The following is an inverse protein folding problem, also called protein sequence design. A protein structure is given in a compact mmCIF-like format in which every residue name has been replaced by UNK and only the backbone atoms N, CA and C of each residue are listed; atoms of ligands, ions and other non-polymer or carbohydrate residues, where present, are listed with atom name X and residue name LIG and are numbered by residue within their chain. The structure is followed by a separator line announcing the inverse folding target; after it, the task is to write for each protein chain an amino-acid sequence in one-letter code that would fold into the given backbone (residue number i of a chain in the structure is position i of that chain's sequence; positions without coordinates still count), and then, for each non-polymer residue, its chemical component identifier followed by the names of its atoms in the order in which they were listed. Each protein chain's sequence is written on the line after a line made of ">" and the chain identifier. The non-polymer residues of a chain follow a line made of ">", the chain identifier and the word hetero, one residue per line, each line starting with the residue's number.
data_IF_280900881198
#
_entry.id   IF_280900881198
#
_cell.length_a   1.000
_cell.length_b   1.000
_cell.length_c   1.000
_cell.angle_alpha   90.00
_cell.angle_beta   90.00
_cell.angle_gamma   90.00
#
_symmetry.space_group_name_H-M   'P 1'
#
loop_
_entity.id
_entity.type
_entity.pdbx_description
1 polymer ?
#
# COMPACT_ATOMS: atom_id res chain seq x y z
N UNK A 1 -2.65 16.78 12.41
CA UNK A 1 -3.55 15.74 12.27
C UNK A 1 -2.04 15.07 10.89
N UNK A 2 -1.68 14.05 11.61
CA UNK A 2 -0.55 13.13 11.02
C UNK A 2 -1.42 12.30 9.97
N UNK A 3 -1.19 11.75 8.66
CA UNK A 3 -1.66 10.92 7.56
C UNK A 3 -0.97 9.47 8.30
N UNK A 4 -1.59 7.94 8.15
CA UNK A 4 -1.35 7.01 8.43
C UNK A 4 -0.77 6.54 7.31
N UNK A 5 0.47 5.54 7.42
CA UNK A 5 1.05 5.00 6.04
C UNK A 5 0.03 4.72 5.02
N UNK A 6 -0.91 4.08 5.47
CA UNK A 6 -2.26 3.55 4.91
C UNK A 6 -2.53 4.82 3.64
N UNK A 7 -3.20 5.87 4.54
CA UNK A 7 -3.65 6.98 3.97
C UNK A 7 -2.62 7.56 2.77
N UNK A 8 -1.28 7.38 3.13
CA UNK A 8 -0.12 8.47 2.05
C UNK A 8 -0.30 6.98 1.35
N UNK A 9 -0.46 5.76 1.18
CA UNK A 9 -0.35 4.61 0.25
C UNK A 9 -1.01 5.23 -0.47
N UNK A 10 -2.61 5.18 -0.75
CA UNK A 10 -3.31 5.34 -0.96
C UNK A 10 -3.26 6.57 -2.07
N UNK A 11 -3.51 7.48 -0.90
CA UNK A 11 -3.08 9.08 -2.22
C UNK A 11 -1.99 8.84 -3.06
N UNK A 12 -0.51 7.95 -2.80
CA UNK A 12 0.64 8.27 -3.89
C UNK A 12 -0.08 7.14 -5.21
N UNK A 13 -0.71 6.17 -4.34
CA UNK A 13 -1.35 5.03 -5.68
C UNK A 13 -2.24 6.02 -6.72
N UNK A 14 -3.12 7.02 -5.76
CA UNK A 14 -4.26 7.49 -6.34
C UNK A 14 -2.96 8.59 -7.78
N UNK A 15 -2.66 9.50 -6.72
CA UNK A 15 -2.03 10.22 -7.82
C UNK A 15 -0.64 9.55 -8.66
N UNK A 16 -0.25 8.64 -8.37
CA UNK A 16 1.21 7.92 -9.66
C UNK A 16 -0.32 7.82 -10.96
N UNK A 17 -1.56 6.95 -10.71
CA UNK A 17 -2.32 6.41 -11.57
C UNK A 17 -2.61 7.43 -12.24
N UNK A 18 -2.92 8.15 -11.60
CA UNK A 18 -3.72 9.94 -12.38
C UNK A 18 -2.71 10.85 -13.12
N UNK A 19 -1.82 10.51 -13.15
CA UNK A 19 -0.52 11.24 -13.47
C UNK A 19 0.13 10.57 -14.75
N UNK A 20 0.19 8.82 -14.24
CA UNK A 20 0.52 8.43 -15.89
C UNK A 20 -0.26 8.22 -16.88
N UNK A 21 -1.43 8.44 -16.76
CA UNK A 21 -3.26 8.30 -17.57
C UNK A 21 -2.85 9.42 -17.84
N UNK A 22 -2.67 10.70 -17.54
CA UNK A 22 -2.83 12.47 -18.04
C UNK A 22 -1.18 12.26 -18.73
N UNK A 23 -0.40 11.72 -18.54
CA UNK A 23 1.12 11.60 -19.22
C UNK A 23 1.16 10.52 -20.62
N UNK A 24 -0.06 9.62 -20.74
CA UNK A 24 0.16 8.04 -21.91
C UNK A 24 1.34 7.48 -21.04
N UNK A 25 1.94 7.50 -19.92
CA UNK A 25 3.16 6.20 -19.70
C UNK A 25 2.31 5.28 -18.85
N UNK A 26 1.26 5.28 -18.46
CA UNK A 26 0.64 4.36 -17.86
C UNK A 26 0.60 2.97 -18.83
N UNK A 27 1.45 1.57 -17.94
CA UNK A 27 2.33 0.81 -18.63
C UNK A 27 0.30 -0.04 -19.12
N UNK A 28 0.49 -0.96 -19.86
CA UNK A 28 -0.42 -1.75 -20.23
C UNK A 28 -0.64 -3.14 -18.83
N UNK A 29 -1.49 -3.25 -18.42
CA UNK A 29 -1.57 -4.62 -17.27
C UNK A 29 -0.51 -4.05 -16.62
N UNK A 30 -0.70 -2.94 -15.59
CA UNK A 30 -0.13 -2.25 -15.15
C UNK A 30 -0.12 -3.08 -13.72
N UNK A 31 0.86 -3.09 -12.47
CA UNK A 31 0.58 -3.77 -11.04
C UNK A 31 1.30 -3.39 -10.26
N UNK A 32 0.49 -2.98 -9.26
CA UNK A 32 0.65 -2.42 -7.78
C UNK A 32 0.94 -3.67 -6.48
N UNK A 33 1.65 -3.68 -5.81
CA UNK A 33 1.34 -4.66 -4.52
C UNK A 33 1.22 -3.84 -3.30
N UNK A 34 0.73 -4.24 -2.42
CA UNK A 34 0.64 -4.23 -0.81
C UNK A 34 0.54 -5.49 -0.14
N UNK A 35 0.58 -4.75 1.41
CA UNK A 35 0.89 -5.86 2.26
C UNK A 35 -0.50 -6.74 2.40
N UNK A 36 -1.01 -7.82 2.81
CA UNK A 36 -2.48 -8.08 3.13
C UNK A 36 -3.18 -7.64 4.25
N UNK A 37 -2.21 -6.87 5.10
CA UNK A 37 -2.80 -5.88 6.33
C UNK A 37 -2.64 -4.29 5.91
N UNK A 38 -2.29 -4.04 4.80
CA UNK A 38 -2.68 -2.38 4.43
C UNK A 38 -4.08 -2.51 3.73
N UNK A 39 -4.59 -1.25 4.19
CA UNK A 39 -6.28 -1.09 3.73
C UNK A 39 -6.87 -1.38 2.19
N UNK A 40 -7.76 -2.32 2.34
CA UNK A 40 -8.13 -2.55 0.99
C UNK A 40 -8.84 -1.76 -0.03
N UNK A 41 -8.61 -0.27 0.74
CA UNK A 41 -9.26 1.19 -0.04
C UNK A 41 -7.92 0.93 -1.49
N UNK A 42 -7.15 0.28 -1.20
CA UNK A 42 -5.67 0.84 -2.29
C UNK A 42 -6.51 -0.59 -3.42
N UNK A 43 -7.07 -0.98 -2.79
CA UNK A 43 -7.63 -2.47 -3.80
C UNK A 43 -8.61 -1.94 -5.03
N UNK A 44 -9.58 -0.80 -4.77
CA UNK A 44 -10.77 -0.17 -4.81
C UNK A 44 -10.07 1.24 -5.57
N UNK A 45 -9.22 1.62 -5.81
CA UNK A 45 -8.24 3.07 -6.54
C UNK A 45 -7.72 2.49 -7.61
N UNK A 46 -6.67 0.97 -7.17
CA UNK A 46 -6.55 -0.12 -8.43
C UNK A 46 -7.57 -0.73 -9.65
N UNK A 47 -8.56 -0.94 -8.71
CA UNK A 47 -9.87 -1.26 -9.62
C UNK A 47 -9.99 0.03 -10.76
N UNK A 48 -10.11 0.97 -9.95
CA UNK A 48 -10.49 1.93 -10.65
C UNK A 48 -9.94 2.45 -12.05
N UNK A 49 -8.55 2.14 -11.37
CA UNK A 49 -7.57 2.65 -13.34
C UNK A 49 -7.10 1.58 -13.40
N UNK A 50 -7.77 0.24 -13.47
CA UNK A 50 -7.64 -0.45 -14.60
C UNK A 50 -5.92 -1.25 -14.31
N UNK A 51 -5.31 -1.25 -12.83
CA UNK A 51 -4.43 -1.72 -12.41
C UNK A 51 -4.43 -3.22 -11.97
N UNK A 52 -3.81 -4.10 -11.49
CA UNK A 52 -3.75 -5.08 -10.67
C UNK A 52 -3.09 -4.99 -9.54
N UNK A 53 -3.79 -5.29 -8.47
CA UNK A 53 -3.70 -5.19 -7.12
C UNK A 53 -3.07 -6.52 -5.87
N UNK A 54 -1.67 -6.57 -6.19
CA UNK A 54 -1.15 -7.77 -5.65
C UNK A 54 -1.02 -7.73 -3.97
N UNK A 55 -2.10 -8.48 -3.57
CA UNK A 55 -2.17 -8.94 -1.99
C UNK A 55 -0.42 -9.72 -1.14
N UNK A 56 0.12 -9.12 -0.89
CA UNK A 56 1.57 -10.23 -0.51
C UNK A 56 1.66 -10.15 1.05
N UNK A 57 2.02 -11.20 1.52
CA UNK A 57 2.50 -11.34 3.26
C UNK A 57 3.01 -10.22 3.62
N UNK A 58 2.73 -9.71 4.63
CA UNK A 58 4.11 -8.44 5.57
C UNK A 58 5.75 -8.57 5.03
N UNK A 59 6.13 -7.87 4.82
CA UNK A 59 7.36 -7.27 4.74
C UNK A 59 7.96 -7.39 3.44
N UNK A 60 8.64 -5.93 3.03
CA UNK A 60 8.84 -5.73 1.85
C UNK A 60 9.39 -6.74 0.76
N UNK A 61 10.22 -7.45 1.54
CA UNK A 61 10.73 -8.66 0.38
C UNK A 61 9.88 -9.38 -0.14
N UNK A 62 8.19 -9.37 0.07
CA UNK A 62 7.14 -9.82 -0.77
C UNK A 62 6.90 -9.06 -1.82
N UNK A 63 6.78 -7.91 -1.94
CA UNK A 63 6.54 -7.23 -2.94
C UNK A 63 8.29 -7.11 -3.80
N UNK A 64 9.49 -7.18 -3.41
CA UNK A 64 10.53 -7.65 -4.55
C UNK A 64 10.58 -8.90 -4.87
N UNK A 65 9.93 -10.00 -4.32
CA UNK A 65 9.77 -11.06 -5.17
C UNK A 65 8.87 -10.86 -6.52
N UNK A 66 7.54 -10.01 -6.20
CA UNK A 66 6.49 -9.70 -7.38
C UNK A 66 7.39 -8.95 -8.54
N UNK A 67 8.34 -8.24 -7.92
CA UNK A 67 9.18 -7.18 -8.97
C UNK A 67 10.08 -8.64 -9.41
N UNK A 68 10.71 -9.25 -9.13
CA UNK A 68 11.45 -10.35 -9.31
C UNK A 68 10.96 -11.22 -10.23
N UNK A 69 9.57 -11.52 -10.01
CA UNK A 69 8.91 -12.21 -10.92
C UNK A 69 8.89 -11.76 -12.36
N UNK A 70 7.87 -10.62 -11.94
CA UNK A 70 7.75 -9.81 -13.23
C UNK A 70 9.26 -9.51 -13.75
N UNK A 71 10.03 -9.30 -13.57
CA UNK A 71 11.27 -9.20 -14.18
C UNK A 71 11.70 -10.21 -14.92
N UNK A 72 11.82 -11.32 -14.63
CA UNK A 72 11.73 -13.00 -15.06
C UNK A 72 10.84 -13.30 -16.31
N UNK A 73 9.35 -12.35 -16.22
CA UNK A 73 8.88 -12.75 -17.53
C UNK A 73 8.97 -11.43 -18.75
N UNK A 74 10.03 -10.91 -18.47
CA UNK A 74 10.28 -9.53 -19.42
C UNK A 74 9.08 -8.47 -18.99
N UNK A 75 8.58 -8.72 -18.07
CA UNK A 75 7.49 -7.75 -17.95
C UNK A 75 7.50 -6.10 -16.53
N UNK A 76 8.97 -6.21 -16.37
CA UNK A 76 9.35 -5.35 -15.24
C UNK A 76 8.66 -3.65 -15.11
N UNK A 77 8.31 -3.71 -16.27
CA UNK A 77 8.35 -2.09 -16.57
C UNK A 77 6.62 -1.99 -15.99
N UNK A 78 5.93 -3.46 -15.93
CA UNK A 78 4.24 -2.93 -15.36
C UNK A 78 4.36 -3.25 -14.23
N UNK A 79 5.19 -2.94 -13.04
CA UNK A 79 5.45 -2.42 -11.74
C UNK A 79 5.37 -0.87 -11.81
N UNK A 80 4.41 -0.30 -10.93
CA UNK A 80 4.30 1.28 -10.88
C UNK A 80 4.23 1.62 -9.22
N UNK A 81 3.92 0.63 -8.29
CA UNK A 81 4.14 1.11 -6.84
C UNK A 81 3.38 -0.16 -6.11
N UNK A 82 4.70 -0.22 -4.99
CA UNK A 82 4.13 -0.76 -3.97
C UNK A 82 4.40 -0.37 -2.12
N UNK A 83 3.87 -0.82 -1.73
CA UNK A 83 3.17 0.07 -0.14
C UNK A 83 3.05 -0.93 0.97
N UNK A 84 3.67 -0.69 2.63
CA UNK A 84 3.10 -1.09 3.67
C UNK A 84 2.33 -0.22 4.29
N UNK A 85 1.63 -0.46 5.15
CA UNK A 85 0.97 0.37 6.04
C UNK A 85 1.91 1.08 7.23
N UNK A 86 3.18 0.40 7.17
CA UNK A 86 4.54 1.02 7.55
C UNK A 86 5.06 2.17 7.36
N UNK A 87 4.98 3.16 6.56
CA UNK A 87 4.97 3.75 5.53
C UNK A 87 6.30 3.63 4.75
N UNK A 88 6.58 1.94 4.42
CA UNK A 88 6.91 2.01 3.35
C UNK A 88 6.64 1.62 1.87
N UNK A 89 7.21 2.77 0.90
CA UNK A 89 7.18 2.63 -0.27
C UNK A 89 7.71 2.79 -1.11
N UNK A 90 7.67 2.21 -2.64
CA UNK A 90 8.57 1.85 -3.68
C UNK A 90 7.73 2.41 -5.16
N UNK A 91 8.53 3.40 -6.10
CA UNK A 91 7.48 3.65 -7.31
C UNK A 91 8.44 3.57 -8.46
N UNK A 92 8.57 2.36 -8.58
CA UNK A 92 9.27 1.60 -9.33
C UNK A 92 10.42 0.51 -9.48
N UNK A 93 11.07 -0.36 -10.52
CA UNK A 93 11.70 -1.92 -10.06
C UNK A 93 12.97 -1.65 -9.77
N UNK A 94 13.00 -0.29 -9.70
CA UNK A 94 15.36 -0.04 -9.86
C UNK A 94 15.31 -0.65 -8.40
N UNK A 95 14.67 -1.31 -7.17
CA UNK A 95 15.32 -1.67 -6.32
C UNK A 95 14.66 -2.69 -5.53
N UNK A 96 14.46 -3.76 -4.43
CA UNK A 96 13.80 -4.80 -4.08
C UNK A 96 13.40 -4.71 -2.74
N UNK A 97 13.50 -3.03 -2.23
CA UNK A 97 13.23 -2.87 -1.20
C UNK A 97 12.79 -1.31 -1.03
N UNK A 98 11.57 -1.13 0.00
CA UNK A 98 11.15 0.48 0.19
C UNK A 98 12.29 1.72 0.21
N UNK A 99 11.95 2.39 -0.61
CA UNK A 99 12.54 3.41 -0.72
C UNK A 99 12.11 4.57 -0.45
N UNK A 100 12.90 5.24 0.96
CA UNK A 100 12.04 6.55 1.71
C UNK A 100 12.22 7.69 0.81
N UNK A 101 13.28 8.02 0.00
CA UNK A 101 13.64 9.08 -0.75
C UNK A 101 12.83 9.54 -1.82
N UNK A 102 12.24 8.17 -2.57
CA UNK A 102 11.31 8.39 -3.44
C UNK A 102 9.98 8.56 -3.02
N UNK A 103 9.87 8.04 -1.74
CA UNK A 103 8.46 7.96 -1.13
C UNK A 103 8.83 9.82 -0.79
N UNK A 104 9.04 10.14 -0.02
CA UNK A 104 9.52 11.34 0.35
C UNK A 104 9.49 12.50 -1.11
N UNK A 105 10.20 12.42 -1.87
CA UNK A 105 9.92 13.15 -3.25
C UNK A 105 8.23 13.21 -3.71
N UNK A 106 7.86 11.71 -4.08
CA UNK A 106 6.51 11.90 -4.55
C UNK A 106 5.44 12.70 -3.61
N UNK A 107 5.73 12.41 -2.49
CA UNK A 107 4.62 13.30 -0.86
C UNK A 107 4.63 14.63 -1.22
N UNK A 108 5.84 15.52 -1.33
CA UNK A 108 6.58 16.69 -1.58
C UNK A 108 6.18 16.95 -2.95
N UNK A 109 6.06 16.09 -3.96
CA UNK A 109 5.68 16.98 -5.73
C UNK A 109 3.79 16.59 -5.71
N UNK A 110 3.40 15.62 -4.90
CA UNK A 110 1.50 15.41 -4.68
C UNK A 110 1.39 16.81 -3.92
N UNK A 111 1.83 17.20 -3.15
CA UNK A 111 1.24 18.38 -2.47
C UNK A 111 1.76 19.86 -2.92
N UNK A 112 2.69 19.97 -3.95
CA UNK A 112 2.70 20.54 -4.76
C UNK A 112 2.06 20.82 -5.69
N UNK A 113 1.43 19.57 -6.64
CA UNK A 113 0.74 19.62 -7.63
C UNK A 113 -0.73 19.82 -7.25
N UNK A 114 -0.82 19.45 -6.02
CA UNK A 114 -2.21 19.56 -5.87
C UNK A 114 -2.53 21.29 -5.41
N UNK A 115 -1.39 21.33 -4.43
CA UNK A 115 -2.07 22.93 -4.08
C UNK A 115 -2.07 23.70 -5.35
N UNK A 116 -0.88 23.15 -6.47
CA UNK A 116 -1.04 24.43 -7.59
C UNK A 116 -2.49 24.43 -8.62
N UNK A 117 -3.06 23.32 -7.73
CA UNK A 117 -4.40 22.71 -8.22
C UNK A 117 -5.52 23.86 -7.71
N UNK A 118 -5.52 24.73 -6.23
CA UNK A 118 -5.97 24.82 -5.57
C UNK A 118 -6.40 24.06 -4.69
N UNK A 119 -5.86 22.67 -4.75
CA UNK A 119 -6.61 22.06 -3.53
C UNK A 119 -5.54 21.12 -2.24
N UNK A 120 -5.64 21.05 -1.46
CA UNK A 120 -4.96 20.18 -0.14
C UNK A 120 -5.05 18.59 -0.23
N UNK A 121 -3.89 17.58 0.57
CA UNK A 121 -3.39 16.56 0.26
C UNK A 121 -4.79 16.09 1.34
N UNK A 122 -5.06 16.55 2.00
CA UNK A 122 -6.36 16.77 2.80
C UNK A 122 -7.58 16.43 2.86
N UNK A 123 -8.19 17.40 1.30
CA UNK A 123 -9.24 17.63 0.67
C UNK A 123 -9.29 16.08 -0.70
N UNK A 124 -8.23 15.91 -1.38
CA UNK A 124 -7.73 14.72 -1.86
C UNK A 124 -7.71 13.30 -1.33
N UNK A 125 -7.71 13.33 -0.24
CA UNK A 125 -8.13 12.24 0.57
C UNK A 125 -9.37 11.78 1.32
N UNK A 126 -10.35 13.53 0.96
CA UNK A 126 -11.83 13.04 1.77
C UNK A 126 -12.57 12.45 0.29
N UNK A 127 -11.89 13.33 -0.88
CA UNK A 127 -12.38 12.85 -2.39
C UNK A 127 -12.29 11.73 -2.95
N UNK A 128 -10.63 10.84 -2.21
CA UNK A 128 -10.98 9.24 -2.26
C UNK A 128 -11.65 8.94 -1.59
N UNK A 129 -12.20 9.12 -0.47
CA UNK A 129 -13.06 8.57 0.41
C UNK A 129 -14.68 8.91 0.17
N UNK A 130 -14.80 9.79 -0.61
CA UNK A 130 -16.17 10.20 -1.10
C UNK A 130 -16.22 9.07 -2.68
N UNK A 131 -15.35 8.66 -3.40
CA UNK A 131 -15.77 8.09 -4.46
C UNK A 131 -15.41 6.96 -4.21
N UNK A 132 -14.82 6.24 -3.08
CA UNK A 132 -14.22 4.75 -2.73
C UNK A 132 -14.84 4.01 -1.64
N UNK A 133 -15.51 5.11 -0.87
CA UNK A 133 -15.67 4.20 0.39
C UNK A 133 -14.53 5.39 1.56
N UNK A 134 -15.32 4.60 3.07
CA UNK A 134 -13.96 5.11 4.09
C UNK A 134 -13.69 3.49 4.53
N UNK A 135 -12.85 3.27 4.57
CA UNK A 135 -12.31 2.35 5.03
C UNK A 135 -11.23 2.36 6.66
N UNK A 136 -11.72 2.25 7.30
CA UNK A 136 -11.15 1.78 9.12
C UNK A 136 -10.38 0.89 9.21
N UNK A 137 -8.88 1.09 9.34
CA UNK A 137 -8.06 0.17 9.52
C UNK A 137 -7.58 0.30 11.23
N UNK A 138 -7.99 -0.44 12.14
CA UNK A 138 -7.65 -0.67 13.66
C UNK A 138 -6.00 -1.44 13.63
N UNK A 139 -5.23 -1.12 14.62
CA UNK A 139 -4.24 -2.06 14.82
C UNK A 139 -4.18 -2.38 16.08
N UNK A 140 -4.78 -3.18 17.06
CA UNK A 140 -4.14 -3.54 18.34
C UNK A 140 -3.48 -4.25 18.99
N UNK A 141 -2.18 -4.03 20.04
CA UNK A 141 -0.81 -4.32 20.09
C UNK A 141 -1.54 -4.96 21.23
N UNK A 142 -0.57 -6.10 21.25
CA UNK A 142 -0.60 -6.95 22.78
C UNK A 142 0.80 -7.58 23.11
N UNK A 143 1.14 -6.48 24.48
CA UNK A 143 1.86 -6.82 25.01
C UNK A 143 2.27 -8.00 25.62
N UNK A 144 3.19 -8.87 26.39
CA UNK A 144 3.60 -9.93 26.65
C UNK A 144 5.18 -10.00 27.07
N UNK A 145 5.14 -8.75 28.54
CA UNK A 145 6.65 -8.68 28.60
C UNK A 145 7.30 -10.43 29.65
N UNK A 146 8.50 -10.36 29.93
CA UNK A 146 9.29 -11.06 30.62
C UNK A 146 9.61 -12.52 29.52
N UNK A 147 9.66 -13.23 30.53
CA UNK A 147 10.67 -14.57 29.65
C UNK A 147 9.62 -15.80 29.37
N UNK A 148 8.37 -15.73 30.04
CA UNK A 148 6.79 -16.46 29.40
C UNK A 148 6.04 -15.63 28.89
N UNK A 149 6.57 -14.78 28.14
CA UNK A 149 5.61 -14.03 27.07
C UNK A 149 5.64 -14.65 26.03
N UNK A 150 7.29 -14.93 25.61
CA UNK A 150 7.64 -15.65 24.31
C UNK A 150 6.56 -16.77 24.17
N UNK A 151 6.81 -17.68 25.39
CA UNK A 151 5.68 -18.80 25.71
C UNK A 151 4.28 -18.68 25.12
N UNK A 152 3.84 -17.48 25.67
CA UNK A 152 2.27 -17.35 25.34
C UNK A 152 2.16 -16.78 23.95
N UNK A 153 3.53 -16.18 23.66
CA UNK A 153 2.52 -15.69 21.91
C UNK A 153 3.11 -17.32 21.20
N UNK A 154 4.18 -17.67 21.40
CA UNK A 154 4.44 -19.05 20.54
C UNK A 154 3.37 -19.73 20.72
N UNK A 155 2.42 -20.36 22.31
CA UNK A 155 1.10 -20.97 22.05
C UNK A 155 -0.02 -20.43 21.65
N UNK A 156 -0.20 -18.91 21.31
CA UNK A 156 -1.52 -18.04 20.44
C UNK A 156 -0.73 -18.45 19.16
N UNK A 157 0.06 -18.73 18.29
CA UNK A 157 0.31 -19.20 17.17
C UNK A 157 0.19 -20.11 16.79
N UNK A 158 1.01 -21.51 17.80
CA UNK A 158 0.30 -22.44 17.41
C UNK A 158 -1.23 -23.14 17.69
N UNK A 159 -1.72 -22.32 18.33
CA UNK A 159 -3.47 -22.73 18.48
C UNK A 159 -4.19 -21.18 17.71
N UNK A 160 -4.29 -21.19 16.39
CA UNK A 160 -4.66 -20.05 16.00
C UNK A 160 -6.47 -20.47 15.85
N UNK A 161 -6.87 -19.34 16.14
CA UNK A 161 -8.31 -19.03 16.64
C UNK A 161 -9.08 -19.12 15.19
N UNK A 162 -9.25 -20.15 14.50
CA UNK A 162 -10.52 -20.43 13.07
C UNK A 162 -11.52 -19.24 13.14
N UNK A 163 -11.35 -17.90 12.67
CA UNK A 163 -12.40 -17.00 12.89
C UNK A 163 -13.52 -17.33 12.04
N UNK A 164 -13.43 -19.15 11.33
CA UNK A 164 -14.67 -19.46 10.99
C UNK A 164 -16.19 -19.92 11.33
N UNK A 165 -15.15 -19.69 12.96
CA UNK A 165 -16.61 -20.61 14.04
C UNK A 165 -16.79 -18.70 14.28
N UNK A 166 -16.72 -17.60 14.09
CA UNK A 166 -17.32 -16.31 14.60
C UNK A 166 -18.47 -16.03 13.94
N UNK A 167 -18.76 -16.93 12.77
CA UNK A 167 -20.53 -16.13 12.21
C UNK A 167 -21.32 -17.24 12.78
N UNK A 168 -21.98 -16.94 13.76
CA UNK A 168 -23.15 -17.28 14.22
C UNK A 168 -24.32 -16.28 14.82
#
# INVERSE_FOLDING_TARGET
>A
ELLSGNEVGVLLLDYICAGRIEQGTMPKNAVMCKSIVSTPLADKVAEHYGVECRNVLTGFKWIGDQIAKLEAAGEVDRFIFGFEESYGYLAGPYVRDKDAIIGSMLICEMAAYYRAKGSSIKEELERIYAEYGRYLNKVDSFEFPGLSGMDKMAGIMQNPVSYTHLRA
#
